data_IF_808462263489
#
_entry.id   IF_808462263489
#
_cell.length_a   1.000
_cell.length_b   1.000
_cell.length_c   1.000
_cell.angle_alpha   90.00
_cell.angle_beta   90.00
_cell.angle_gamma   90.00
#
_symmetry.space_group_name_H-M   'P 1'
#
loop_
_entity.id
_entity.type
_entity.pdbx_description
1 polymer ?
#
# COMPACT_ATOMS: atom_id res chain seq x y z
N UNK A 1 29.24 14.13 -3.82
CA UNK A 1 29.03 13.57 -5.36
C UNK A 1 28.31 12.84 -5.62
N UNK A 2 27.23 12.98 -5.99
CA UNK A 2 25.68 12.49 -6.43
C UNK A 2 25.87 11.75 -7.58
N UNK A 3 25.86 10.20 -7.50
CA UNK A 3 25.33 9.32 -8.48
C UNK A 3 24.36 8.74 -8.43
N UNK A 4 23.15 9.56 -8.77
CA UNK A 4 21.20 8.68 -9.40
C UNK A 4 21.66 8.98 -10.83
N UNK A 5 21.87 6.94 -10.70
CA UNK A 5 21.36 6.21 -12.12
C UNK A 5 20.63 5.78 -12.00
N UNK A 6 19.34 6.50 -13.19
CA UNK A 6 18.09 5.66 -13.62
C UNK A 6 18.03 5.96 -14.92
N UNK A 7 17.86 4.24 -15.32
CA UNK A 7 17.04 3.42 -16.65
C UNK A 7 18.36 3.56 -17.83
N UNK A 8 18.66 2.30 -18.52
CA UNK A 8 17.00 2.13 -19.46
C UNK A 8 16.72 0.83 -19.78
N UNK A 9 15.57 0.82 -19.58
CA UNK A 9 14.93 -0.47 -20.67
C UNK A 9 15.45 -2.02 -20.87
N UNK A 10 14.85 -2.70 -20.02
CA UNK A 10 14.78 -4.36 -20.65
C UNK A 10 13.78 -4.67 -20.23
N UNK A 11 12.55 -5.31 -20.80
CA UNK A 11 11.82 -6.52 -20.41
C UNK A 11 12.63 -7.72 -20.21
N UNK A 12 13.42 -7.91 -19.11
CA UNK A 12 14.03 -9.13 -18.98
C UNK A 12 13.43 -10.15 -18.49
N UNK A 13 13.00 -11.17 -19.37
CA UNK A 13 12.27 -12.45 -19.09
C UNK A 13 12.57 -13.21 -17.97
N UNK A 14 13.94 -13.09 -16.97
CA UNK A 14 14.30 -13.75 -15.59
C UNK A 14 13.71 -13.05 -14.69
N UNK A 15 12.81 -13.16 -13.94
CA UNK A 15 12.29 -13.05 -12.93
C UNK A 15 12.94 -13.32 -11.57
N UNK A 16 14.37 -13.58 -11.84
CA UNK A 16 15.15 -14.11 -10.80
C UNK A 16 16.06 -13.18 -9.84
N UNK A 17 16.21 -11.95 -10.39
CA UNK A 17 17.59 -10.95 -9.59
C UNK A 17 16.71 -9.54 -9.30
N UNK A 18 15.76 -9.97 -8.46
CA UNK A 18 15.19 -8.87 -7.34
C UNK A 18 15.98 -8.99 -5.95
N UNK A 19 17.35 -8.70 -5.98
CA UNK A 19 18.29 -8.21 -5.18
C UNK A 19 17.88 -6.83 -4.63
N UNK A 20 17.21 -5.84 -5.24
CA UNK A 20 16.60 -4.81 -5.23
C UNK A 20 15.14 -4.92 -4.08
N UNK A 21 14.97 -5.64 -3.24
CA UNK A 21 13.33 -6.13 -2.88
C UNK A 21 13.22 -4.90 -1.78
N UNK A 22 12.39 -4.53 -2.19
CA UNK A 22 11.45 -3.81 -1.36
C UNK A 22 11.02 -4.60 0.36
N UNK A 23 10.80 -3.81 0.96
CA UNK A 23 10.87 -4.27 2.55
C UNK A 23 9.52 -5.29 2.80
N UNK A 24 8.58 -5.70 1.43
CA UNK A 24 7.47 -6.18 1.58
C UNK A 24 8.28 -7.56 1.46
N UNK A 25 9.23 -7.93 0.35
CA UNK A 25 9.48 -9.44 -0.85
C UNK A 25 10.55 -10.00 0.74
N UNK A 26 11.16 -9.52 2.04
CA UNK A 26 12.07 -10.09 2.44
C UNK A 26 11.29 -10.71 4.10
N UNK A 27 9.93 -10.19 3.70
CA UNK A 27 8.98 -10.83 5.26
C UNK A 27 8.03 -12.25 4.42
N UNK A 28 8.48 -13.21 5.45
CA UNK A 28 8.43 -14.67 5.33
C UNK A 28 7.75 -15.17 3.94
N UNK A 29 8.86 -15.16 2.61
CA UNK A 29 9.20 -15.37 1.45
C UNK A 29 7.98 -14.90 0.79
N UNK A 30 7.15 -13.68 0.87
CA UNK A 30 6.20 -13.09 0.16
C UNK A 30 6.21 -13.26 -1.18
N UNK A 31 7.49 -13.42 -1.71
CA UNK A 31 7.53 -13.37 -2.90
C UNK A 31 7.25 -14.88 -3.46
N UNK A 32 7.90 -15.83 -2.83
CA UNK A 32 7.54 -17.62 -3.23
C UNK A 32 5.99 -17.41 -3.15
N UNK A 33 5.49 -17.00 -1.96
CA UNK A 33 3.72 -17.54 -1.49
C UNK A 33 3.05 -16.49 -2.18
N UNK A 34 3.33 -15.37 -2.92
CA UNK A 34 2.30 -14.25 -3.17
C UNK A 34 1.04 -14.68 -3.92
N UNK A 35 0.99 -15.80 -4.56
CA UNK A 35 -0.23 -16.33 -5.12
C UNK A 35 -1.54 -16.81 -4.27
N UNK A 36 -0.29 -17.12 -3.07
CA UNK A 36 -1.55 -17.84 -2.28
C UNK A 36 -1.98 -16.63 -1.74
N UNK A 37 -1.56 -15.07 -1.09
CA UNK A 37 -2.18 -14.44 -0.64
C UNK A 37 -3.15 -13.51 -1.08
N UNK A 38 -4.42 -13.10 -0.19
CA UNK A 38 -5.31 -12.13 -1.08
C UNK A 38 -5.18 -10.77 -0.45
N UNK A 39 -5.02 -9.86 -1.19
CA UNK A 39 -4.61 -8.31 -0.82
C UNK A 39 -5.75 -7.68 -0.40
N UNK A 40 -5.97 -7.29 0.47
CA UNK A 40 -7.14 -6.49 1.21
C UNK A 40 -6.69 -4.80 1.39
N UNK A 41 -7.37 -4.54 0.12
CA UNK A 41 -7.05 -2.30 0.30
C UNK A 41 -8.16 -2.21 1.68
N UNK A 42 -7.35 -1.44 2.18
CA UNK A 42 -7.94 -0.45 3.49
C UNK A 42 -8.04 1.04 3.37
N UNK A 43 -9.11 1.36 3.29
CA UNK A 43 -9.49 3.13 3.24
C UNK A 43 -9.97 3.47 4.63
N UNK A 44 -9.12 4.06 5.27
CA UNK A 44 -9.70 5.42 5.94
C UNK A 44 -10.79 5.77 5.42
N UNK A 45 -11.57 6.17 4.83
CA UNK A 45 -12.85 6.66 4.48
C UNK A 45 -13.77 6.13 4.61
N UNK A 46 -13.81 4.81 4.01
CA UNK A 46 -14.52 3.73 3.35
C UNK A 46 -13.57 2.33 4.75
N UNK A 47 -13.89 2.00 5.64
CA UNK A 47 -13.41 1.20 6.22
C UNK A 47 -14.49 -0.43 6.14
N UNK A 48 -15.52 0.21 5.39
CA UNK A 48 -16.35 -0.76 5.34
C UNK A 48 -16.10 -1.92 4.06
N UNK A 49 -15.44 -1.55 3.19
CA UNK A 49 -14.75 -2.35 2.38
C UNK A 49 -14.04 -3.84 2.41
N UNK A 50 -12.92 -3.00 3.54
CA UNK A 50 -11.87 -4.24 4.28
C UNK A 50 -12.97 -4.94 5.22
N UNK A 51 -13.72 -4.14 6.43
CA UNK A 51 -14.52 -5.58 6.84
C UNK A 51 -15.59 -6.21 6.30
N UNK A 52 -16.15 -5.87 5.36
CA UNK A 52 -16.83 -6.54 4.10
C UNK A 52 -16.19 -7.92 3.59
N UNK A 53 -14.81 -7.34 2.82
CA UNK A 53 -14.13 -8.11 1.97
C UNK A 53 -13.23 -9.15 3.22
N UNK A 54 -13.05 -9.24 4.53
CA UNK A 54 -12.39 -9.84 5.45
C UNK A 54 -13.56 -11.08 5.55
N UNK A 55 -14.68 -10.30 5.88
CA UNK A 55 -15.54 -11.44 6.18
C UNK A 55 -16.36 -12.20 4.78
N UNK A 56 -16.27 -12.00 3.90
CA UNK A 56 -16.19 -12.79 2.79
C UNK A 56 -15.48 -13.84 2.59
N UNK A 57 -14.04 -13.79 2.82
CA UNK A 57 -12.99 -14.35 3.22
C UNK A 57 -13.10 -15.61 3.82
N UNK A 58 -13.33 -15.18 5.86
CA UNK A 58 -13.56 -15.81 6.51
C UNK A 58 -15.06 -17.01 6.32
N UNK A 59 -15.70 -16.62 5.97
CA UNK A 59 -16.99 -17.28 5.18
C UNK A 59 -16.58 -18.09 4.44
N UNK A 60 -16.05 -17.79 3.11
CA UNK A 60 -15.51 -19.08 2.20
C UNK A 60 -14.13 -19.72 2.65
N UNK A 61 -14.33 -20.06 3.96
CA UNK A 61 -13.45 -20.68 4.54
C UNK A 61 -14.34 -21.30 6.03
N UNK A 62 -15.48 -21.40 5.86
CA UNK A 62 -16.01 -21.83 6.14
C UNK A 62 -16.24 -21.78 8.56
N UNK A 63 -15.84 -20.46 8.43
CA UNK A 63 -15.54 -19.74 9.85
C UNK A 63 -17.21 -19.75 10.05
N UNK A 64 -17.25 -20.12 11.50
CA UNK A 64 -18.57 -19.42 12.36
C UNK A 64 -18.72 -18.03 12.31
N UNK A 65 -20.11 -17.80 11.76
CA UNK A 65 -20.92 -16.51 12.02
C UNK A 65 -20.92 -15.55 13.13
N UNK A 66 -20.99 -16.66 13.98
CA UNK A 66 -20.41 -15.68 15.30
C UNK A 66 -19.18 -15.38 15.27
N UNK A 67 -18.43 -15.77 15.07
CA UNK A 67 -16.75 -15.71 15.06
C UNK A 67 -17.06 -14.32 14.21
N UNK A 68 -17.24 -14.24 13.05
CA UNK A 68 -16.92 -13.22 12.29
C UNK A 68 -17.76 -11.95 12.90
N UNK A 69 -18.72 -11.92 13.02
CA UNK A 69 -19.72 -11.31 13.65
C UNK A 69 -18.96 -10.49 15.10
N UNK A 70 -18.17 -10.92 15.70
CA UNK A 70 -16.93 -11.00 16.93
C UNK A 70 -16.23 -10.11 16.38
N UNK A 71 -15.54 -10.64 15.09
CA UNK A 71 -14.35 -9.73 14.01
C UNK A 71 -14.90 -8.41 13.47
N UNK A 72 -15.57 -8.81 12.81
CA UNK A 72 -16.48 -7.60 12.25
C UNK A 72 -16.88 -6.03 13.49
N UNK A 73 -17.27 -7.06 14.64
CA UNK A 73 -17.89 -5.96 15.85
C UNK A 73 -16.77 -4.92 16.23
N UNK A 74 -15.52 -5.95 16.80
CA UNK A 74 -14.02 -5.85 17.17
C UNK A 74 -13.50 -4.24 16.46
N UNK A 75 -13.37 -5.07 15.00
CA UNK A 75 -12.31 -4.10 13.90
C UNK A 75 -13.62 -2.81 13.75
N UNK A 76 -14.73 -2.50 13.83
CA UNK A 76 -15.63 -1.37 13.99
C UNK A 76 -15.01 -1.14 15.18
N UNK A 77 -15.54 -1.23 16.33
CA UNK A 77 -15.70 -0.69 17.78
C UNK A 77 -14.51 0.06 18.06
N UNK A 78 -13.00 -0.80 17.39
CA UNK A 78 -11.66 -0.14 17.85
C UNK A 78 -10.97 0.95 17.16
N UNK A 79 -11.85 2.15 17.63
CA UNK A 79 -10.75 3.22 16.88
C UNK A 79 -9.90 3.59 17.83
N UNK A 80 -9.06 3.69 18.34
CA UNK A 80 -7.83 4.06 18.99
C UNK A 80 -7.93 5.30 18.99
N UNK A 81 -7.78 6.13 20.61
CA UNK A 81 -8.08 7.56 20.29
C UNK A 81 -6.57 8.50 20.16
N UNK A 82 -5.74 7.47 20.41
CA UNK A 82 -4.58 8.44 19.68
C UNK A 82 -4.60 8.37 17.75
N UNK A 83 -4.85 9.26 17.64
CA UNK A 83 -5.16 9.54 16.61
C UNK A 83 -3.63 10.91 16.31
N UNK A 84 -2.15 9.88 15.17
CA UNK A 84 -1.67 11.16 14.51
C UNK A 84 -1.92 11.50 13.20
N UNK A 85 -3.34 11.23 12.85
CA UNK A 85 -3.80 11.50 11.68
C UNK A 85 -4.24 12.80 11.88
N UNK A 86 -4.50 14.00 11.31
CA UNK A 86 -5.17 15.25 11.04
C UNK A 86 -4.40 16.22 11.89
N UNK A 87 -3.37 16.15 12.11
CA UNK A 87 -2.32 17.46 12.80
C UNK A 87 -2.03 18.32 11.78
N UNK A 88 -1.76 19.48 12.27
CA UNK A 88 -1.08 20.88 11.50
C UNK A 88 0.17 19.86 11.05
N UNK A 89 0.98 19.65 11.36
CA UNK A 89 2.50 19.55 11.08
C UNK A 89 2.13 18.14 10.00
N UNK A 90 1.21 17.15 10.19
CA UNK A 90 0.97 15.82 9.09
C UNK A 90 0.58 16.51 8.13
N UNK A 91 -0.59 17.79 7.92
CA UNK A 91 -1.13 18.16 6.84
C UNK A 91 -0.10 19.29 5.89
N UNK A 92 0.57 20.04 6.88
CA UNK A 92 1.64 21.12 6.30
C UNK A 92 2.74 20.06 5.67
N UNK A 93 2.90 19.03 6.15
CA UNK A 93 4.23 17.93 5.92
C UNK A 93 3.61 17.72 4.27
N UNK A 94 2.40 16.75 4.75
CA UNK A 94 1.56 16.52 2.97
C UNK A 94 1.84 17.25 1.83
N UNK A 95 1.08 18.90 2.43
CA UNK A 95 0.87 19.73 1.55
C UNK A 95 2.12 19.82 0.81
N UNK A 96 3.35 20.39 1.73
CA UNK A 96 4.60 20.77 1.31
C UNK A 96 5.18 19.13 0.37
N UNK A 97 4.82 18.35 0.38
CA UNK A 97 5.27 16.89 -0.49
C UNK A 97 4.66 17.17 -1.52
N UNK A 98 3.23 16.68 -1.69
CA UNK A 98 2.36 17.24 -2.73
C UNK A 98 2.67 18.21 -3.99
N UNK A 99 3.13 19.64 -2.98
CA UNK A 99 3.16 20.16 -4.50
C UNK A 99 4.41 20.34 -4.72
N UNK A 100 5.39 19.40 -4.21
CA UNK A 100 6.96 19.64 -5.20
C UNK A 100 7.01 18.51 -6.12
N UNK A 101 6.95 18.75 -7.18
CA UNK A 101 7.21 17.24 -8.17
C UNK A 101 8.93 16.76 -7.83
N UNK A 102 9.41 17.52 -7.73
CA UNK A 102 10.49 16.30 -7.26
C UNK A 102 10.42 15.75 -6.37
N UNK A 103 9.79 15.72 -4.92
CA UNK A 103 9.25 15.28 -4.32
C UNK A 103 8.69 13.91 -4.25
N UNK A 104 7.75 14.06 -5.23
CA UNK A 104 6.64 13.21 -5.78
C UNK A 104 7.31 12.30 -7.21
N UNK A 105 8.28 12.86 -7.12
CA UNK A 105 8.77 12.28 -8.58
C UNK A 105 9.68 11.07 -7.75
N UNK A 106 10.64 11.42 -6.79
CA UNK A 106 11.12 10.66 -5.44
C UNK A 106 10.76 8.95 -4.87
N UNK A 107 9.41 9.66 -4.68
CA UNK A 107 8.11 9.16 -3.57
C UNK A 107 7.87 7.77 -4.80
N UNK A 108 7.78 8.28 -5.82
CA UNK A 108 6.71 7.17 -6.36
C UNK A 108 7.81 6.43 -7.00
N UNK A 109 9.61 6.90 -7.44
CA UNK A 109 10.35 5.78 -7.46
C UNK A 109 10.38 5.08 -6.57
N UNK A 110 10.36 5.39 -5.13
CA UNK A 110 10.91 4.73 -4.04
C UNK A 110 9.58 3.59 -4.12
N UNK A 111 8.32 4.09 -3.93
CA UNK A 111 6.88 3.16 -4.50
C UNK A 111 6.45 2.32 -4.86
N UNK A 112 7.17 1.94 -6.67
CA UNK A 112 7.07 2.20 -7.56
C UNK A 112 6.36 0.46 -7.78
N UNK A 113 7.15 -0.43 -7.00
CA UNK A 113 7.00 -1.97 -7.47
C UNK A 113 5.77 -1.84 -6.22
N UNK A 114 5.20 -1.35 -5.11
CA UNK A 114 4.17 -1.66 -4.25
C UNK A 114 3.00 -0.98 -4.94
N UNK A 115 3.11 0.26 -6.24
CA UNK A 115 1.87 0.10 -6.74
C UNK A 115 1.69 -0.51 -7.99
N UNK A 116 2.72 -1.01 -8.64
CA UNK A 116 2.54 -2.77 -9.65
C UNK A 116 1.96 -3.58 -9.10
N UNK A 117 2.75 -4.18 -8.02
CA UNK A 117 2.42 -5.53 -7.00
C UNK A 117 0.92 -5.78 -6.32
N UNK A 118 0.36 -4.25 -5.90
CA UNK A 118 -0.77 -4.10 -5.24
C UNK A 118 -1.73 -3.80 -6.01
N UNK A 119 -1.30 -3.12 -7.13
CA UNK A 119 -2.42 -2.31 -8.09
C UNK A 119 -3.15 -1.17 -7.50
N UNK A 120 -2.79 -0.57 -7.13
CA UNK A 120 -2.65 1.05 -6.56
C UNK A 120 -2.47 1.84 -7.97
N UNK A 121 -3.32 2.52 -8.66
CA UNK A 121 -3.42 3.62 -9.72
C UNK A 121 -2.22 4.39 -8.96
N UNK A 122 -1.27 5.04 -9.79
CA UNK A 122 -0.41 6.12 -9.66
C UNK A 122 -1.37 7.07 -9.77
N UNK A 123 -0.50 8.49 -8.41
CA UNK A 123 -0.80 9.54 -8.13
C UNK A 123 -0.62 10.14 -9.36
N UNK A 124 -1.42 11.03 -9.93
CA UNK A 124 -1.69 11.93 -10.93
C UNK A 124 -1.80 13.35 -10.71
N UNK A 125 -0.79 14.08 -11.10
CA UNK A 125 -0.22 15.34 -10.20
C UNK A 125 0.00 15.75 -11.66
N UNK A 126 -0.78 17.26 -11.32
CA UNK A 126 -0.87 18.22 -12.68
C UNK A 126 0.39 19.36 -13.39
N UNK A 127 1.39 18.21 -14.23
CA UNK A 127 2.33 18.98 -14.38
C UNK A 127 2.06 20.47 -15.47
N UNK A 128 1.77 21.29 -14.26
CA UNK A 128 1.68 22.91 -14.40
C UNK A 128 3.29 23.25 -14.46
N UNK A 129 3.66 23.19 -15.76
CA UNK A 129 5.03 24.07 -15.83
C UNK A 129 5.74 24.25 -15.15
N UNK A 130 7.52 23.55 -14.70
CA UNK A 130 8.70 24.20 -14.56
C UNK A 130 9.36 24.10 -15.82
#
# INVERSE_FOLDING_TARGET
>A
MYHIYLEPSRADSNLQNWNYSSYIFRRCDFNSHFNNYQVLKFDTFNPSQLINGLAAILRKHHVPEASIDYIRTSISTARTAHRTMGTAEQEQTKEAILSSKYLMDLLMKMYFYDYVLLGFPFPLFNISNQ
#
